data_IF_774337619863
#
_entry.id   IF_774337619863
#
_cell.length_a   1.000
_cell.length_b   1.000
_cell.length_c   1.000
_cell.angle_alpha   90.00
_cell.angle_beta   90.00
_cell.angle_gamma   90.00
#
_symmetry.space_group_name_H-M   'P 1'
#
loop_
_entity.id
_entity.type
_entity.pdbx_description
1 polymer ?
#
# COMPACT_ATOMS: atom_id res chain seq x y z
N UNK A 1 22.40 -10.14 14.91
CA UNK A 1 22.10 -11.29 13.99
C UNK A 1 21.65 -11.85 14.81
N UNK A 2 20.80 -13.04 13.53
CA UNK A 2 20.70 -14.39 14.07
C UNK A 2 21.10 -15.28 14.25
N UNK A 3 21.39 -16.01 15.54
CA UNK A 3 22.28 -16.96 16.10
C UNK A 3 21.93 -17.97 15.18
N UNK A 4 23.22 -18.44 14.76
CA UNK A 4 22.88 -19.96 13.49
C UNK A 4 22.25 -20.80 14.21
N UNK A 5 22.74 -21.42 15.51
CA UNK A 5 22.42 -21.96 16.14
C UNK A 5 20.94 -22.16 16.25
N UNK A 6 20.31 -21.29 16.61
CA UNK A 6 18.61 -21.34 16.76
C UNK A 6 18.46 -21.39 15.00
N UNK A 7 18.75 -20.40 13.86
CA UNK A 7 18.48 -20.54 12.66
C UNK A 7 18.36 -22.04 11.98
N UNK A 8 19.10 -23.01 12.32
CA UNK A 8 19.63 -24.29 11.61
C UNK A 8 18.47 -25.35 12.88
N UNK A 9 18.32 -25.43 14.04
CA UNK A 9 17.17 -25.92 14.72
C UNK A 9 16.13 -25.53 14.40
N UNK A 10 15.69 -24.52 13.90
CA UNK A 10 14.11 -24.09 13.72
C UNK A 10 13.78 -24.11 11.85
N UNK A 11 14.87 -24.25 11.15
CA UNK A 11 14.91 -24.19 9.89
C UNK A 11 15.19 -25.83 9.35
N UNK A 12 15.65 -27.22 10.78
CA UNK A 12 15.28 -27.96 10.12
C UNK A 12 14.44 -29.16 10.67
N UNK A 13 14.15 -27.97 11.99
CA UNK A 13 12.56 -28.72 12.49
C UNK A 13 11.28 -28.57 11.37
N UNK A 14 11.34 -27.17 10.40
CA UNK A 14 10.57 -27.32 9.37
C UNK A 14 10.51 -27.63 8.32
N UNK A 15 12.22 -28.11 7.81
CA UNK A 15 12.45 -29.27 6.79
C UNK A 15 12.18 -30.68 6.92
N UNK A 16 12.00 -31.33 8.26
CA UNK A 16 11.60 -32.53 8.63
C UNK A 16 10.14 -32.45 8.62
N UNK A 17 9.13 -31.87 8.61
CA UNK A 17 7.58 -31.40 8.29
C UNK A 17 7.44 -32.06 7.64
N UNK A 18 8.45 -31.32 5.70
CA UNK A 18 8.06 -31.97 4.79
C UNK A 18 9.13 -33.25 4.04
N UNK A 19 8.36 -34.83 4.45
CA UNK A 19 9.18 -35.76 3.86
C UNK A 19 10.44 -35.53 4.46
N UNK A 20 11.23 -35.03 5.80
CA UNK A 20 12.53 -34.97 5.82
C UNK A 20 13.43 -34.49 4.92
N UNK A 21 13.26 -33.69 4.53
CA UNK A 21 14.10 -32.50 3.54
C UNK A 21 15.51 -31.94 3.75
N UNK A 22 15.18 -31.79 5.02
CA UNK A 22 16.62 -31.45 6.14
C UNK A 22 17.81 -31.97 5.53
N UNK A 23 17.97 -33.21 5.27
CA UNK A 23 19.31 -33.62 4.53
C UNK A 23 19.98 -33.05 3.20
N UNK A 24 18.30 -32.79 2.30
CA UNK A 24 18.77 -32.81 0.98
C UNK A 24 19.13 -30.52 0.99
N UNK A 25 18.05 -30.19 2.58
CA UNK A 25 19.10 -28.43 2.17
C UNK A 25 19.78 -28.36 2.61
N UNK A 26 20.21 -28.91 4.24
CA UNK A 26 20.70 -28.18 5.50
C UNK A 26 22.41 -29.37 5.03
N UNK A 27 22.02 -30.31 3.77
CA UNK A 27 23.49 -30.81 3.56
C UNK A 27 23.97 -30.33 2.52
N UNK A 28 23.27 -29.66 1.73
CA UNK A 28 23.19 -28.61 0.44
C UNK A 28 24.44 -27.20 0.91
N UNK A 29 25.28 -27.40 0.43
CA UNK A 29 25.91 -25.42 1.36
C UNK A 29 25.01 -24.40 0.63
N UNK A 30 24.76 -24.33 -0.83
CA UNK A 30 24.35 -23.62 -1.68
C UNK A 30 22.61 -23.30 -1.19
N UNK A 31 22.01 -24.84 -0.68
CA UNK A 31 20.53 -24.29 -0.53
C UNK A 31 20.93 -23.96 0.76
N UNK A 32 21.46 -24.15 1.46
CA UNK A 32 21.49 -23.72 2.84
C UNK A 32 21.83 -22.10 2.96
N UNK A 33 22.88 -21.93 2.44
CA UNK A 33 23.32 -20.47 1.90
C UNK A 33 22.12 -19.47 1.36
N UNK A 34 21.11 -19.98 0.50
CA UNK A 34 20.10 -19.37 0.09
C UNK A 34 19.05 -19.16 1.34
N UNK A 35 18.99 -20.35 1.78
CA UNK A 35 17.51 -20.25 2.73
C UNK A 35 18.12 -18.91 3.78
N UNK A 36 19.64 -19.38 4.60
CA UNK A 36 19.90 -18.61 5.00
C UNK A 36 19.94 -17.37 5.37
N UNK A 37 20.82 -16.59 4.23
CA UNK A 37 20.86 -15.50 3.48
C UNK A 37 19.38 -14.52 3.37
N UNK A 38 18.56 -15.28 2.91
CA UNK A 38 17.18 -14.63 2.51
C UNK A 38 16.42 -14.61 3.57
N UNK A 39 16.03 -15.77 4.64
CA UNK A 39 15.29 -15.50 6.12
C UNK A 39 16.14 -14.80 6.61
N UNK A 40 17.63 -14.37 6.94
CA UNK A 40 17.91 -13.35 8.04
C UNK A 40 17.92 -11.96 7.36
N UNK A 41 17.89 -12.06 6.43
CA UNK A 41 17.68 -10.00 5.53
C UNK A 41 16.02 -10.10 5.68
N UNK A 42 15.55 -10.74 5.76
CA UNK A 42 14.19 -10.46 5.91
C UNK A 42 13.31 -10.67 7.53
N UNK A 43 13.60 -11.38 7.97
CA UNK A 43 12.98 -11.99 9.45
C UNK A 43 14.32 -11.22 10.33
N UNK A 44 13.81 -10.63 11.61
CA UNK A 44 14.30 -10.78 12.93
C UNK A 44 14.24 -12.54 13.17
N UNK A 45 15.02 -12.88 14.38
CA UNK A 45 15.40 -13.90 15.48
C UNK A 45 13.74 -14.11 15.75
N UNK A 46 13.32 -13.49 16.40
CA UNK A 46 11.80 -13.46 17.00
C UNK A 46 11.10 -13.93 16.05
N UNK A 47 11.03 -13.43 14.81
CA UNK A 47 9.96 -13.67 13.54
C UNK A 47 10.37 -14.44 13.09
N UNK A 48 11.68 -15.72 13.19
CA UNK A 48 11.75 -16.55 11.82
C UNK A 48 10.92 -18.09 12.76
N UNK A 49 10.55 -18.31 13.62
CA UNK A 49 10.02 -19.64 14.12
C UNK A 49 8.25 -19.14 13.56
N UNK A 50 7.98 -18.24 14.27
CA UNK A 50 6.57 -18.11 14.02
C UNK A 50 6.63 -18.01 12.00
N UNK A 51 7.42 -17.76 11.55
CA UNK A 51 6.99 -17.35 9.78
C UNK A 51 6.80 -18.85 9.22
N UNK A 52 8.13 -19.98 9.72
CA UNK A 52 8.13 -21.03 9.17
C UNK A 52 7.04 -21.75 9.71
N UNK A 53 6.59 -21.45 11.08
CA UNK A 53 5.14 -22.22 11.38
C UNK A 53 3.84 -21.99 10.49
N UNK A 54 3.63 -20.11 10.28
CA UNK A 54 2.98 -19.71 9.34
C UNK A 54 2.98 -20.87 8.17
N UNK A 55 4.06 -20.99 7.32
CA UNK A 55 4.21 -21.55 5.92
C UNK A 55 3.76 -22.95 6.24
N UNK A 56 4.15 -23.81 7.31
CA UNK A 56 3.66 -25.07 7.22
C UNK A 56 2.24 -25.59 7.22
N UNK A 57 1.47 -24.38 7.86
CA UNK A 57 -0.14 -24.08 7.61
C UNK A 57 -0.52 -23.73 6.28
N UNK A 58 0.49 -22.91 5.46
CA UNK A 58 -0.39 -22.15 3.93
C UNK A 58 -0.01 -23.16 3.37
N UNK A 59 0.97 -24.25 3.45
CA UNK A 59 1.60 -24.76 2.10
C UNK A 59 1.69 -26.23 1.90
N UNK A 60 1.15 -27.09 1.46
CA UNK A 60 1.40 -28.74 1.23
C UNK A 60 2.87 -29.19 1.26
N UNK A 61 3.03 -28.53 -0.03
CA UNK A 61 4.51 -28.49 -0.81
C UNK A 61 5.94 -27.62 -0.11
N UNK A 62 6.77 -27.98 0.09
CA UNK A 62 7.74 -27.28 0.98
C UNK A 62 8.04 -25.84 0.07
N UNK A 63 7.59 -25.13 0.10
CA UNK A 63 7.53 -23.94 0.01
C UNK A 63 9.14 -22.82 -0.22
N UNK A 64 9.51 -22.08 -1.17
CA UNK A 64 10.67 -21.07 -1.42
C UNK A 64 10.71 -20.30 -0.12
N UNK A 65 11.70 -19.74 0.38
CA UNK A 65 12.51 -19.08 1.48
C UNK A 65 11.88 -17.66 1.56
N UNK A 66 11.22 -17.33 0.41
CA UNK A 66 10.45 -16.07 -0.26
C UNK A 66 8.92 -16.41 -0.14
N UNK A 67 8.01 -17.17 -0.08
CA UNK A 67 7.07 -17.80 -0.16
C UNK A 67 6.73 -17.58 1.41
N UNK A 68 7.84 -18.36 2.36
CA UNK A 68 7.56 -18.21 4.27
C UNK A 68 7.94 -16.95 4.59
N UNK A 69 8.55 -16.43 3.85
CA UNK A 69 8.66 -14.28 4.03
C UNK A 69 6.85 -13.76 3.33
N UNK A 70 6.76 -13.93 2.64
CA UNK A 70 5.32 -13.33 1.93
C UNK A 70 4.09 -13.93 2.38
N UNK A 71 4.14 -15.29 3.29
CA UNK A 71 2.91 -15.75 4.09
C UNK A 71 3.05 -14.99 5.14
N UNK A 72 4.11 -15.04 5.91
CA UNK A 72 4.32 -14.38 7.03
C UNK A 72 4.02 -12.72 6.94
N UNK A 73 4.46 -12.28 6.30
CA UNK A 73 4.86 -10.71 6.69
C UNK A 73 3.42 -10.11 5.31
N UNK A 74 2.69 -11.05 4.45
CA UNK A 74 1.87 -10.56 4.07
C UNK A 74 2.70 -10.55 2.26
N UNK A 75 1.96 -10.69 1.13
CA UNK A 75 2.95 -9.97 -0.29
C UNK A 75 2.76 -9.10 -0.57
N UNK A 76 4.08 -8.47 -1.60
CA UNK A 76 4.07 -6.99 -1.27
C UNK A 76 3.03 -6.36 -2.07
N UNK A 77 1.98 -7.43 -2.86
CA UNK A 77 0.93 -6.61 -3.08
C UNK A 77 -0.23 -6.34 -2.15
N UNK A 78 -0.20 -7.26 -1.11
CA UNK A 78 -0.99 -7.13 -0.31
C UNK A 78 -0.90 -5.59 0.64
N UNK A 79 0.53 -5.59 0.77
CA UNK A 79 0.86 -4.66 1.68
C UNK A 79 0.27 -3.45 0.98
N UNK A 80 0.96 -3.55 -0.40
CA UNK A 80 0.17 -2.19 -1.30
C UNK A 80 -0.89 -1.90 -1.51
N UNK A 81 -1.95 -3.12 -1.06
CA UNK A 81 -3.52 -2.85 -1.02
C UNK A 81 -4.13 -2.68 0.19
N UNK A 82 -3.44 -2.98 1.07
CA UNK A 82 -3.75 -2.18 2.66
C UNK A 82 -3.23 -0.36 2.62
N UNK A 83 -1.81 -0.22 1.77
CA UNK A 83 -2.16 1.24 2.05
C UNK A 83 -2.81 1.84 1.53
N UNK A 84 -3.29 1.14 0.21
CA UNK A 84 -4.10 1.98 -0.57
C UNK A 84 -5.69 1.82 -0.22
N UNK A 85 -5.89 0.75 0.77
CA UNK A 85 -7.10 1.09 1.41
C UNK A 85 -7.31 2.07 2.56
N UNK A 86 -6.30 2.51 3.05
CA UNK A 86 -5.97 3.37 4.02
C UNK A 86 -6.08 4.98 3.06
N UNK A 87 -5.49 5.12 1.85
CA UNK A 87 -6.06 6.19 1.22
C UNK A 87 -7.14 6.38 0.74
N UNK A 88 -8.01 5.66 0.73
CA UNK A 88 -9.46 5.38 -0.37
C UNK A 88 -10.45 5.92 1.09
N UNK A 89 -9.89 5.50 2.28
CA UNK A 89 -10.46 5.55 3.37
C UNK A 89 -10.10 7.12 4.31
N UNK A 90 -9.08 7.40 3.85
CA UNK A 90 -8.89 9.04 4.46
C UNK A 90 -9.44 10.25 2.88
N UNK A 91 -9.31 9.33 1.71
CA UNK A 91 -10.08 10.28 1.30
C UNK A 91 -11.65 10.52 1.29
N UNK A 92 -12.44 9.60 1.20
CA UNK A 92 -13.78 9.07 1.98
C UNK A 92 -14.25 10.07 3.27
N UNK A 93 -13.31 9.95 4.18
CA UNK A 93 -13.66 10.76 5.35
C UNK A 93 -13.28 12.38 5.22
N UNK A 94 -12.27 12.74 4.31
CA UNK A 94 -11.63 14.29 4.16
C UNK A 94 -10.66 14.30 4.95
N UNK A 95 -10.18 13.24 5.97
CA UNK A 95 -9.46 13.22 6.77
C UNK A 95 -8.26 12.91 6.35
N UNK A 96 -7.37 13.70 5.47
CA UNK A 96 -5.83 13.34 4.29
C UNK A 96 -5.23 13.40 5.59
N UNK A 97 -4.78 14.10 6.73
CA UNK A 97 -3.70 14.89 7.15
C UNK A 97 -3.16 13.98 7.94
N UNK A 98 -3.72 13.04 8.75
CA UNK A 98 -3.98 12.17 9.83
C UNK A 98 -3.17 10.80 9.47
N UNK A 99 -3.39 10.52 7.84
CA UNK A 99 -2.89 8.96 7.51
C UNK A 99 -1.14 8.69 7.58
N UNK A 100 -1.01 7.64 7.73
CA UNK A 100 0.05 6.96 8.09
C UNK A 100 -0.02 6.10 7.06
N UNK A 101 1.25 6.72 6.01
CA UNK A 101 1.54 5.83 4.90
C UNK A 101 2.91 5.23 5.43
N UNK A 102 3.62 4.25 4.48
CA UNK A 102 5.06 4.24 4.90
C UNK A 102 5.64 5.19 3.25
N UNK A 103 6.46 4.89 3.97
CA UNK A 103 7.45 5.83 2.53
C UNK A 103 7.12 5.37 0.50
N UNK A 104 7.27 4.10 0.73
CA UNK A 104 7.01 3.78 -0.36
C UNK A 104 5.22 3.89 -0.82
N UNK A 105 4.03 4.46 0.04
CA UNK A 105 3.00 4.85 0.17
C UNK A 105 2.89 5.87 -0.50
N UNK A 106 3.53 7.10 0.54
CA UNK A 106 3.68 8.51 0.30
C UNK A 106 4.37 9.02 -1.17
N UNK A 107 5.50 7.99 -1.59
CA UNK A 107 5.47 8.11 -3.11
C UNK A 107 4.62 7.64 -4.15
N UNK A 108 4.08 6.43 -3.82
CA UNK A 108 2.94 5.89 -4.79
C UNK A 108 1.94 6.74 -5.01
N UNK A 109 1.19 6.91 -3.94
CA UNK A 109 0.23 8.15 -3.79
C UNK A 109 0.58 9.30 -4.47
N UNK A 110 1.75 10.06 -4.55
CA UNK A 110 2.42 11.36 -5.01
C UNK A 110 2.00 10.61 -6.50
N UNK A 111 3.13 9.81 -7.10
CA UNK A 111 2.76 9.64 -8.43
C UNK A 111 1.72 9.35 -9.05
N UNK A 112 0.35 9.04 -8.11
CA UNK A 112 -0.79 8.55 -9.03
C UNK A 112 -1.42 9.97 -8.95
N UNK A 113 -1.38 11.32 -8.45
CA UNK A 113 -1.41 12.79 -8.42
C UNK A 113 -2.18 13.15 -6.98
N UNK A 114 -1.96 11.86 -6.31
CA UNK A 114 -2.15 12.73 -4.67
C UNK A 114 -3.73 11.94 -4.07
N UNK A 115 -4.16 12.96 -3.25
CA UNK A 115 -5.59 12.88 -2.42
C UNK A 115 -6.34 13.54 -3.81
N UNK A 116 -5.85 14.70 -3.62
CA UNK A 116 -7.06 15.68 -4.53
C UNK A 116 -6.81 14.91 -6.41
N UNK A 117 -6.56 14.16 -6.57
CA UNK A 117 -6.68 13.10 -7.35
C UNK A 117 -8.00 11.97 -7.26
N UNK A 118 -7.70 11.35 -6.38
CA UNK A 118 -8.52 10.30 -5.43
C UNK A 118 -9.73 11.40 -5.27
N UNK A 119 -10.11 12.43 -5.10
CA UNK A 119 -11.43 12.95 -4.44
C UNK A 119 -12.16 13.32 -6.13
N UNK A 120 -11.30 13.73 -6.62
CA UNK A 120 -11.78 13.69 -8.09
C UNK A 120 -12.42 12.59 -8.87
N UNK A 121 -11.98 11.47 -9.02
CA UNK A 121 -11.74 10.77 -9.25
C UNK A 121 -13.68 9.53 -9.56
N UNK A 122 -14.01 8.96 -10.25
CA UNK A 122 -15.59 8.42 -10.13
C UNK A 122 -15.29 7.26 -9.62
N UNK A 123 -15.66 6.55 -7.94
CA UNK A 123 -15.46 5.70 -7.30
C UNK A 123 -15.23 4.32 -8.40
N UNK A 124 -15.79 4.29 -9.53
CA UNK A 124 -15.90 3.23 -10.56
C UNK A 124 -14.82 2.82 -11.05
N UNK A 125 -13.87 4.17 -11.21
CA UNK A 125 -12.90 4.13 -12.00
C UNK A 125 -11.94 4.13 -11.01
N UNK A 126 -11.77 4.57 -9.95
CA UNK A 126 -10.71 4.55 -8.31
C UNK A 126 -10.64 3.00 -8.47
N UNK A 127 -11.59 2.00 -8.38
CA UNK A 127 -11.05 1.08 -8.13
C UNK A 127 -10.38 -0.09 -8.96
N UNK A 128 -10.05 0.36 -10.60
CA UNK A 128 -9.73 -0.50 -11.64
C UNK A 128 -8.27 0.26 -11.70
N UNK A 129 -8.25 1.31 -12.01
CA UNK A 129 -7.54 2.32 -12.68
C UNK A 129 -6.18 2.35 -11.64
N UNK A 130 -6.63 2.80 -11.12
CA UNK A 130 -5.51 3.83 -10.00
C UNK A 130 -4.93 2.56 -8.84
N UNK A 131 -6.03 1.90 -8.66
CA UNK A 131 -5.41 0.91 -7.50
C UNK A 131 -4.46 -0.09 -8.20
N UNK A 132 -4.95 -0.27 -9.21
CA UNK A 132 -3.31 -1.07 -10.27
C UNK A 132 -2.07 -0.09 -10.20
N UNK A 133 -2.41 1.55 -10.53
CA UNK A 133 -0.81 2.05 -10.98
C UNK A 133 -0.43 2.12 -9.54
N UNK A 134 -0.97 2.51 -8.54
CA UNK A 134 -0.82 2.68 -6.95
C UNK A 134 -0.19 1.38 -7.05
N UNK A 135 -1.00 0.28 -6.59
CA UNK A 135 0.16 -0.97 -6.56
C UNK A 135 1.46 -1.69 -7.03
N UNK A 136 1.23 -1.06 -8.42
CA UNK A 136 2.20 -1.31 -9.22
C UNK A 136 3.25 -0.76 -8.98
N UNK A 137 3.36 0.95 -8.48
CA UNK A 137 4.09 2.18 -8.23
C UNK A 137 4.56 1.86 -6.80
N UNK A 138 4.07 1.35 -5.81
CA UNK A 138 4.16 0.62 -4.59
C UNK A 138 5.29 -0.38 -4.20
N UNK A 139 5.20 -1.10 -5.57
CA UNK A 139 6.09 -2.41 -4.92
C UNK A 139 7.34 -2.15 -6.36
N UNK A 140 7.48 -1.51 -6.72
CA UNK A 140 8.36 -0.85 -7.56
C UNK A 140 9.51 0.30 -6.83
N UNK A 141 8.76 0.79 -5.97
CA UNK A 141 9.46 1.79 -5.03
C UNK A 141 9.69 0.97 -3.70
N UNK A 142 9.21 0.08 -2.97
CA UNK A 142 9.49 -0.62 -2.57
C UNK A 142 11.25 -1.82 -2.66
N UNK A 143 11.32 -2.38 -4.02
CA UNK A 143 12.28 -2.94 -4.71
C UNK A 143 13.83 -2.05 -5.32
N UNK A 144 13.22 -0.70 -5.03
CA UNK A 144 14.36 0.16 -5.13
C UNK A 144 14.80 0.12 -3.88
N UNK A 145 14.49 0.77 -2.38
CA UNK A 145 14.80 0.87 -1.35
C UNK A 145 15.66 -0.58 -1.16
N UNK A 146 14.76 -1.84 -1.48
CA UNK A 146 15.23 -2.93 -1.00
C UNK A 146 16.37 -3.03 -1.90
N UNK A 147 16.97 -2.74 -2.72
CA UNK A 147 18.45 -2.59 -3.74
C UNK A 147 19.26 -1.75 -3.13
N UNK A 148 19.18 -0.64 -2.09
CA UNK A 148 20.07 0.29 -2.29
C UNK A 148 20.12 1.37 -3.22
N UNK A 149 19.05 1.57 -4.33
CA UNK A 149 19.28 1.99 -5.37
C UNK A 149 18.32 3.18 -5.17
N UNK A 150 18.44 4.00 -3.87
CA UNK A 150 17.67 5.39 -4.09
C UNK A 150 18.50 6.41 -4.11
N UNK A 151 18.36 7.00 -5.82
CA UNK A 151 18.32 8.47 -6.03
C UNK A 151 17.15 7.73 -7.26
N UNK A 152 15.76 7.81 -7.40
CA UNK A 152 14.83 7.75 -8.14
C UNK A 152 14.71 9.29 -7.93
N UNK A 153 14.94 9.60 -9.58
CA UNK A 153 14.79 10.51 -10.68
C UNK A 153 13.97 11.49 -9.76
N UNK A 154 14.67 13.02 -8.68
CA UNK A 154 13.90 14.28 -8.58
C UNK A 154 12.49 14.34 -9.53
N UNK A 155 11.15 14.04 -8.89
CA UNK A 155 10.10 14.85 -9.47
C UNK A 155 10.60 15.96 -10.40
N UNK A 156 10.62 15.51 -11.85
CA UNK A 156 10.61 16.42 -12.80
C UNK A 156 8.97 17.07 -12.69
N UNK A 157 8.86 18.35 -11.67
CA UNK A 157 8.19 19.31 -11.26
C UNK A 157 8.21 19.61 -12.54
N UNK A 158 7.09 19.80 -13.69
CA UNK A 158 6.87 20.76 -14.56
C UNK A 158 6.41 21.68 -14.15
N UNK A 159 6.95 22.74 -13.84
CA UNK A 159 6.56 23.65 -13.89
C UNK A 159 5.26 24.22 -14.62
N UNK A 160 4.31 24.22 -13.59
CA UNK A 160 2.76 25.17 -14.14
C UNK A 160 1.99 24.86 -13.52
N UNK A 161 2.26 25.26 -12.02
CA UNK A 161 0.90 25.52 -11.35
C UNK A 161 1.44 26.36 -10.51
N UNK A 162 1.21 27.81 -11.04
CA UNK A 162 1.07 29.25 -10.22
C UNK A 162 0.49 28.92 -9.45
N UNK A 163 0.97 29.10 -7.76
CA UNK A 163 -0.10 29.09 -6.77
C UNK A 163 -1.36 29.43 -6.81
N UNK A 164 -2.17 28.76 -6.09
CA UNK A 164 -3.45 29.63 -6.52
C UNK A 164 -3.45 30.62 -4.94
N UNK A 165 -3.40 31.72 -5.67
CA UNK A 165 -3.73 32.90 -5.16
C UNK A 165 -4.64 32.50 -3.85
N UNK A 166 -4.95 32.29 -2.27
CA UNK A 166 -5.88 32.32 -1.77
C UNK A 166 -7.03 33.32 -1.84
N UNK A 167 -8.13 33.01 -2.89
CA UNK A 167 -9.24 33.94 -2.66
C UNK A 167 -9.93 33.69 -1.39
N UNK A 168 -9.91 34.34 -0.88
CA UNK A 168 -10.86 34.75 -0.10
C UNK A 168 -12.43 34.27 -0.61
N UNK A 169 -12.79 33.03 0.25
CA UNK A 169 -14.29 32.66 -0.20
C UNK A 169 -15.27 33.67 -0.51
N UNK A 170 -15.99 34.12 -1.69
CA UNK A 170 -16.62 34.68 -1.39
C UNK A 170 -17.95 33.68 -1.65
N UNK A 171 -19.13 34.86 -0.82
CA UNK A 171 -20.36 34.51 -0.81
C UNK A 171 -21.05 34.02 -2.66
N UNK A 172 -22.39 33.05 -2.23
CA UNK A 172 -22.76 32.67 -4.00
C UNK A 172 -23.23 33.78 -4.43
N UNK A 173 -23.00 34.28 -5.83
CA UNK A 173 -24.11 35.15 -6.21
C UNK A 173 -25.39 34.89 -6.70
N UNK A 174 -26.21 35.44 -6.59
CA UNK A 174 -28.09 35.21 -6.93
C UNK A 174 -27.96 34.20 -8.20
N UNK A 175 -27.67 34.42 -9.16
CA UNK A 175 -27.40 33.60 -10.62
C UNK A 175 -26.58 32.34 -10.09
N UNK A 176 -25.65 32.32 -9.65
CA UNK A 176 -24.91 30.71 -9.34
C UNK A 176 -25.88 29.95 -8.13
N UNK A 177 -26.43 30.75 -7.12
CA UNK A 177 -27.58 30.09 -5.98
C UNK A 177 -28.05 29.40 -7.24
N UNK A 178 -28.78 30.28 -8.20
CA UNK A 178 -30.34 29.91 -9.21
C UNK A 178 -29.84 28.40 -10.33
N UNK A 179 -28.76 28.67 -10.65
CA UNK A 179 -28.55 27.70 -11.37
C UNK A 179 -27.87 25.95 -10.60
N UNK A 180 -27.51 26.64 -9.34
CA UNK A 180 -27.13 25.12 -8.82
C UNK A 180 -28.68 24.67 -8.26
N UNK A 181 -29.91 25.43 -7.66
CA UNK A 181 -30.81 25.05 -6.84
C UNK A 181 -31.24 23.95 -8.60
N UNK A 182 -31.33 24.70 -9.92
CA UNK A 182 -32.49 24.03 -10.98
C UNK A 182 -31.45 22.52 -11.56
N UNK A 183 -29.86 23.04 -11.65
CA UNK A 183 -29.19 22.06 -11.77
C UNK A 183 -28.88 20.27 -10.86
N UNK A 184 -28.72 21.19 -9.47
CA UNK A 184 -29.35 20.00 -8.51
C UNK A 184 -30.30 19.51 -7.89
N UNK A 185 -31.25 20.18 -8.22
CA UNK A 185 -32.69 19.66 -8.53
C UNK A 185 -32.73 18.94 -9.14
N UNK A 186 -32.61 18.72 -10.54
CA UNK A 186 -32.48 17.95 -11.55
C UNK A 186 -31.75 16.27 -11.48
N UNK A 187 -30.81 16.73 -10.84
CA UNK A 187 -29.58 15.46 -10.43
C UNK A 187 -29.95 15.00 -9.14
N UNK A 188 -30.11 15.58 -8.10
CA UNK A 188 -30.11 15.24 -6.88
C UNK A 188 -31.62 15.15 -5.64
N UNK A 189 -32.49 16.21 -6.83
CA UNK A 189 -34.31 16.22 -6.22
C UNK A 189 -33.50 17.19 -4.66
N UNK A 190 -34.73 17.58 -4.24
CA UNK A 190 -35.49 18.90 -3.59
C UNK A 190 -34.58 19.07 -2.20
N UNK A 191 -35.05 17.83 -1.51
CA UNK A 191 -34.49 17.44 -0.28
C UNK A 191 -32.71 17.72 -0.10
N UNK A 192 -32.03 17.12 -1.17
CA UNK A 192 -30.40 17.03 -1.21
C UNK A 192 -29.97 18.81 -1.22
N UNK A 193 -30.64 19.31 -2.25
CA UNK A 193 -30.44 21.06 -2.79
C UNK A 193 -30.76 21.61 -1.12
N UNK A 194 -31.17 21.57 -0.35
CA UNK A 194 -32.15 22.36 0.63
C UNK A 194 -31.39 22.16 1.47
N UNK A 195 -30.74 20.92 1.60
CA UNK A 195 -29.93 20.25 2.81
C UNK A 195 -28.23 21.19 2.43
N UNK A 196 -27.98 21.19 1.44
CA UNK A 196 -26.48 21.83 1.34
C UNK A 196 -26.82 23.09 1.07
N UNK A 197 -28.11 23.97 1.01
CA UNK A 197 -27.77 25.39 1.14
C UNK A 197 -27.83 25.93 2.86
N UNK A 198 -28.76 25.07 3.45
CA UNK A 198 -29.10 25.39 5.21
C UNK A 198 -27.30 25.32 5.70
N UNK A 199 -26.71 24.08 5.28
CA UNK A 199 -25.46 24.31 6.08
C UNK A 199 -24.39 24.91 5.41
N UNK A 200 -24.54 25.86 4.08
CA UNK A 200 -23.98 26.84 3.93
C UNK A 200 -24.18 28.41 4.21
N UNK A 201 -25.68 28.58 4.83
CA UNK A 201 -25.63 29.54 5.65
C UNK A 201 -26.70 30.52 4.67
N UNK A 202 -27.23 30.17 2.77
CA UNK A 202 -27.97 30.84 2.01
C UNK A 202 -29.47 30.00 2.03
#
# INVERSE_FOLDING_TARGET
MLDQANFLAYLGDFLDAYDKQSDKILGNSLAFAAWYEYLSANLSESELKPALQCALVHFEFLPSPKQVVEAFKGSREVLAWEEWQKCVNASKSRNTDDILLSLQGDKALASIGGFPRLASEDPNKLHSFVSKEFVSRWVMYERAIAAKVVEPPAPKLKAAIEEPKTEEWKPWTSEALAQFRENGKKMFGDKWVDRVLENTGE
#
